data_IF_181819084624
#
_entry.id   IF_181819084624
#
_cell.length_a   1.000
_cell.length_b   1.000
_cell.length_c   1.000
_cell.angle_alpha   90.00
_cell.angle_beta   90.00
_cell.angle_gamma   90.00
#
_symmetry.space_group_name_H-M   'P 1'
#
loop_
_entity.id
_entity.type
_entity.pdbx_description
1 polymer ?
#
# COMPACT_ATOMS: atom_id res chain seq x y z
N UNK A 1 21.58 4.39 -8.43
CA UNK A 1 22.47 3.58 -9.30
C UNK A 1 22.74 2.42 -8.51
N UNK A 2 23.65 1.72 -9.26
CA UNK A 2 23.79 0.11 -8.79
C UNK A 2 24.91 0.50 -7.76
N UNK A 3 25.11 1.39 -7.50
CA UNK A 3 26.30 1.23 -6.31
C UNK A 3 27.09 3.22 -5.76
N UNK A 4 27.72 3.17 -4.95
CA UNK A 4 28.17 4.72 -4.85
C UNK A 4 29.24 5.15 -5.65
N UNK A 5 30.09 4.31 -5.95
CA UNK A 5 30.91 4.34 -7.04
C UNK A 5 30.35 4.95 -8.65
N UNK A 6 29.15 4.39 -8.68
CA UNK A 6 28.39 4.93 -10.18
C UNK A 6 27.70 5.95 -9.56
N UNK A 7 27.10 6.71 -9.13
CA UNK A 7 26.69 7.69 -8.54
C UNK A 7 28.02 8.96 -8.16
N UNK A 8 29.01 8.83 -7.59
CA UNK A 8 30.13 9.46 -8.10
C UNK A 8 30.58 9.75 -9.44
N UNK A 9 30.35 8.88 -10.43
CA UNK A 9 30.72 8.58 -11.36
C UNK A 9 30.35 9.54 -12.49
N UNK A 10 28.41 9.37 -12.34
CA UNK A 10 27.65 10.25 -12.90
C UNK A 10 27.73 11.62 -12.56
N UNK A 11 28.23 11.70 -11.36
CA UNK A 11 28.43 13.40 -10.64
C UNK A 11 29.13 13.73 -11.32
N UNK A 12 30.48 13.44 -11.19
CA UNK A 12 31.38 13.91 -11.96
C UNK A 12 31.50 14.39 -13.15
N UNK A 13 30.76 12.96 -13.89
CA UNK A 13 30.66 13.86 -15.47
C UNK A 13 29.41 15.06 -15.87
N UNK A 14 28.44 15.33 -14.57
CA UNK A 14 27.51 16.73 -14.83
C UNK A 14 28.52 17.39 -14.37
N UNK A 15 29.34 17.58 -13.62
CA UNK A 15 30.23 18.78 -13.11
C UNK A 15 31.47 18.87 -14.26
N UNK A 16 31.92 18.07 -14.95
CA UNK A 16 32.99 18.52 -15.79
C UNK A 16 32.39 18.56 -17.45
N UNK A 17 31.70 17.95 -17.99
CA UNK A 17 30.80 18.03 -18.99
C UNK A 17 29.62 18.73 -19.46
N UNK A 18 29.21 19.16 -17.97
CA UNK A 18 27.78 20.01 -18.47
C UNK A 18 28.10 21.28 -17.36
N UNK A 19 29.08 21.46 -16.48
CA UNK A 19 29.09 22.29 -15.89
C UNK A 19 28.07 22.77 -14.61
N UNK A 20 27.44 21.28 -14.29
CA UNK A 20 26.03 21.72 -13.19
C UNK A 20 26.75 21.69 -12.04
N UNK A 21 26.46 22.44 -11.00
CA UNK A 21 26.69 22.72 -9.36
C UNK A 21 25.42 21.69 -8.97
N UNK A 22 26.23 20.45 -8.68
CA UNK A 22 25.02 19.77 -8.16
C UNK A 22 25.41 19.42 -6.43
N UNK A 23 24.40 19.64 -5.13
CA UNK A 23 24.28 19.06 -4.39
C UNK A 23 24.13 17.86 -3.65
N UNK A 24 25.60 16.94 -2.98
CA UNK A 24 25.67 16.14 -2.96
C UNK A 24 24.92 15.92 -1.55
N UNK A 25 23.43 14.80 -1.33
CA UNK A 25 22.94 14.75 -0.16
C UNK A 25 24.04 13.00 0.28
N UNK A 26 23.31 12.64 1.40
CA UNK A 26 24.12 10.80 1.77
C UNK A 26 22.97 9.84 0.54
N UNK A 27 23.43 9.05 0.28
CA UNK A 27 22.78 7.69 -0.61
C UNK A 27 21.72 7.17 -0.10
N UNK A 28 20.78 6.98 -0.60
CA UNK A 28 19.54 6.96 0.48
C UNK A 28 19.17 5.29 -0.01
N UNK A 29 19.65 4.60 0.82
CA UNK A 29 19.12 2.52 0.63
C UNK A 29 17.39 2.77 0.89
N UNK A 30 16.82 1.79 -0.25
CA UNK A 30 16.16 1.76 -0.27
C UNK A 30 15.31 0.31 0.21
N UNK A 31 14.80 0.90 1.48
CA UNK A 31 14.22 0.02 2.62
C UNK A 31 13.14 0.29 1.96
N UNK A 32 12.45 -1.40 2.61
CA UNK A 32 11.25 -1.80 2.58
C UNK A 32 10.35 -2.40 3.47
N UNK A 33 9.06 -2.12 3.24
CA UNK A 33 8.46 -2.57 4.66
C UNK A 33 7.57 -4.19 4.52
N UNK A 34 7.42 -4.78 5.77
CA UNK A 34 6.74 -6.30 5.60
C UNK A 34 6.06 -6.43 6.88
N UNK A 35 4.48 -7.08 6.62
CA UNK A 35 4.11 -7.42 7.75
C UNK A 35 4.57 -8.64 8.51
N UNK A 36 4.53 -9.07 9.79
CA UNK A 36 4.44 -10.32 9.91
C UNK A 36 3.37 -10.84 11.22
N UNK A 37 2.51 -10.19 11.00
CA UNK A 37 1.10 -10.58 11.43
C UNK A 37 -0.24 -10.83 10.65
N UNK A 38 -1.04 -11.67 10.96
CA UNK A 38 -2.16 -11.58 10.28
C UNK A 38 -3.68 -10.51 11.06
N UNK A 39 -3.90 -9.82 10.82
CA UNK A 39 -4.59 -9.32 11.62
C UNK A 39 -6.12 -8.73 10.53
N UNK A 40 -7.33 -9.53 11.36
CA UNK A 40 -8.92 -8.86 11.13
C UNK A 40 -9.09 -7.69 10.93
N UNK A 41 -9.75 -6.76 10.46
CA UNK A 41 -10.41 -5.09 10.49
C UNK A 41 -11.30 -4.96 9.70
N UNK A 42 -12.24 -4.51 10.19
CA UNK A 42 -13.31 -3.56 10.05
C UNK A 42 -13.05 -2.08 9.71
N UNK A 43 -13.09 -1.23 8.61
CA UNK A 43 -13.00 -0.29 8.29
C UNK A 43 -14.55 0.50 7.85
N UNK A 44 -15.04 1.55 8.24
CA UNK A 44 -16.23 2.36 8.16
C UNK A 44 -16.04 3.80 7.62
N UNK A 45 -15.90 3.79 6.33
CA UNK A 45 -15.94 5.18 5.64
C UNK A 45 -17.10 5.76 5.76
N UNK A 46 -17.70 6.57 6.35
CA UNK A 46 -19.07 7.60 6.03
C UNK A 46 -18.08 8.86 6.20
N UNK A 47 -18.94 9.96 4.94
CA UNK A 47 -18.61 11.35 5.52
C UNK A 47 -19.26 11.88 4.17
N UNK A 48 -20.28 12.60 4.70
CA UNK A 48 -21.55 13.72 4.59
C UNK A 48 -21.31 15.48 4.38
N UNK A 49 -21.05 15.61 2.92
CA UNK A 49 -20.49 16.99 3.13
C UNK A 49 -21.45 17.69 2.56
N UNK A 50 -22.76 18.04 2.97
CA UNK A 50 -23.74 18.81 2.52
C UNK A 50 -24.32 18.62 1.18
N UNK A 51 -24.17 17.36 0.82
CA UNK A 51 -24.99 16.92 -0.53
C UNK A 51 -24.44 15.24 -0.41
N UNK A 52 -24.52 14.57 -1.80
CA UNK A 52 -24.02 13.12 -1.70
C UNK A 52 -23.33 12.54 -0.74
N UNK A 53 -23.81 11.54 0.17
CA UNK A 53 -22.84 10.91 0.77
C UNK A 53 -21.73 10.21 0.34
N UNK A 54 -21.10 9.93 0.98
CA UNK A 54 -20.10 8.86 0.71
C UNK A 54 -20.01 7.53 1.90
N UNK A 55 -20.24 6.56 1.80
CA UNK A 55 -20.36 5.71 2.04
C UNK A 55 -20.00 4.29 1.87
N UNK A 56 -18.97 3.75 2.49
CA UNK A 56 -18.21 2.39 2.81
C UNK A 56 -17.97 1.92 3.32
N UNK A 57 -17.97 -0.01 3.76
CA UNK A 57 -17.68 -0.71 4.93
C UNK A 57 -17.14 -1.78 4.06
N UNK A 58 -15.80 -2.19 5.22
CA UNK A 58 -15.22 -3.36 4.43
C UNK A 58 -14.42 -4.19 5.67
N UNK A 59 -14.64 -5.24 5.56
CA UNK A 59 -14.18 -6.63 6.35
C UNK A 59 -12.94 -7.15 5.92
N UNK A 60 -11.82 -6.48 6.35
CA UNK A 60 -10.57 -7.13 5.88
C UNK A 60 -9.29 -7.67 6.44
N UNK A 61 -8.92 -8.58 5.80
CA UNK A 61 -7.98 -9.72 6.77
C UNK A 61 -6.59 -9.50 6.05
N UNK A 62 -5.76 -8.64 6.55
CA UNK A 62 -3.93 -8.61 5.81
C UNK A 62 -3.47 -9.24 6.76
N UNK A 63 -2.58 -9.81 6.20
CA UNK A 63 -1.34 -10.94 6.70
C UNK A 63 -0.26 -10.83 5.58
N UNK A 64 0.63 -11.44 6.53
CA UNK A 64 2.18 -11.75 5.05
C UNK A 64 1.65 -12.55 3.96
N UNK A 65 2.23 -12.67 2.91
CA UNK A 65 1.78 -13.41 1.63
C UNK A 65 2.32 -14.85 1.96
N UNK A 66 1.54 -15.72 1.91
CA UNK A 66 2.06 -17.32 1.69
C UNK A 66 3.38 -17.37 1.25
N UNK A 67 4.31 -18.48 1.91
CA UNK A 67 5.33 -18.80 1.13
C UNK A 67 5.92 -19.44 -0.33
N UNK A 68 6.75 -18.66 -0.57
CA UNK A 68 7.39 -18.35 -2.38
C UNK A 68 6.16 -17.49 -3.25
N UNK A 69 5.17 -16.87 -2.50
CA UNK A 69 3.67 -15.65 -3.18
C UNK A 69 4.96 -14.34 -2.67
N UNK A 70 4.98 -13.76 -3.75
CA UNK A 70 6.19 -12.16 -4.07
C UNK A 70 4.63 -11.08 -4.23
N UNK A 71 4.84 -10.61 -3.93
CA UNK A 71 3.66 -9.43 -4.20
C UNK A 71 2.12 -8.99 -3.53
N UNK A 72 1.83 -8.43 -4.15
CA UNK A 72 -0.39 -8.37 -3.65
C UNK A 72 -0.29 -9.16 -4.25
N UNK A 73 -1.63 -10.14 -3.32
CA UNK A 73 -2.39 -11.36 -3.19
C UNK A 73 -3.77 -11.42 -3.04
N UNK A 74 -4.80 -10.86 -3.62
CA UNK A 74 -6.07 -10.30 -3.07
C UNK A 74 -7.11 -11.40 -3.50
N UNK A 75 -7.45 -11.72 -2.48
CA UNK A 75 -8.47 -12.77 -2.62
C UNK A 75 -10.07 -12.51 -2.12
N UNK A 76 -10.41 -12.69 -2.91
CA UNK A 76 -12.17 -12.36 -2.88
C UNK A 76 -13.38 -13.22 -1.86
N UNK A 77 -13.28 -12.96 -0.55
CA UNK A 77 -14.37 -14.38 -0.27
C UNK A 77 -15.59 -13.67 -0.05
N UNK A 78 -16.01 -12.45 0.16
CA UNK A 78 -17.66 -12.04 -0.48
C UNK A 78 -18.11 -12.64 -0.53
N UNK A 79 -19.35 -12.93 0.23
CA UNK A 79 -21.00 -14.32 -0.03
C UNK A 79 -21.55 -13.55 -0.16
N UNK A 80 -22.70 -13.51 -0.80
CA UNK A 80 -24.12 -12.84 -0.29
C UNK A 80 -24.20 -11.61 -1.13
N UNK A 81 -23.11 -11.26 -2.03
CA UNK A 81 -23.74 -9.89 -2.95
C UNK A 81 -23.23 -8.61 -2.31
N UNK A 82 -22.53 -8.36 -0.65
CA UNK A 82 -23.06 -7.65 0.25
C UNK A 82 -21.97 -5.83 -0.30
N UNK A 83 -20.86 -6.50 -1.55
CA UNK A 83 -20.14 -5.57 -1.69
C UNK A 83 -20.67 -6.27 -3.34
N UNK A 84 -21.51 -5.28 -4.39
CA UNK A 84 -21.23 -4.99 -5.63
C UNK A 84 -20.25 -5.67 -6.21
N UNK A 85 -19.62 -6.63 -7.14
CA UNK A 85 -18.37 -7.05 -7.52
C UNK A 85 -17.91 -5.70 -8.71
N UNK A 86 -18.53 -4.66 -9.17
CA UNK A 86 -18.10 -3.41 -9.53
C UNK A 86 -17.37 -2.70 -8.60
N UNK A 87 -17.33 -2.98 -7.04
CA UNK A 87 -16.47 -1.88 -6.78
C UNK A 87 -15.09 -2.96 -6.26
N UNK A 88 -15.03 -3.87 -6.20
CA UNK A 88 -14.21 -5.16 -6.09
C UNK A 88 -12.48 -4.87 -6.69
N UNK A 89 -12.92 -4.18 -7.73
CA UNK A 89 -11.56 -4.16 -8.38
C UNK A 89 -10.78 -2.42 -7.61
N UNK A 90 -12.13 -1.55 -6.83
CA UNK A 90 -12.07 -0.11 -6.63
C UNK A 90 -10.65 -0.52 -5.18
N UNK A 91 -11.68 -1.56 -4.26
CA UNK A 91 -10.75 -1.82 -2.79
C UNK A 91 -9.82 -2.36 -3.42
N UNK A 92 -9.39 -3.37 -4.53
CA UNK A 92 -7.50 -3.90 -4.89
C UNK A 92 -7.11 -2.70 -4.77
N UNK A 93 -7.57 -1.71 -5.83
CA UNK A 93 -6.55 -0.55 -6.36
C UNK A 93 -5.87 0.39 -5.38
N UNK A 94 -7.26 0.54 -4.27
CA UNK A 94 -6.93 1.40 -2.93
C UNK A 94 -6.28 0.52 -2.09
N UNK A 95 -5.48 -1.01 -2.02
CA UNK A 95 -4.81 -1.80 -1.39
C UNK A 95 -3.49 -1.50 -2.04
N UNK A 96 -3.42 -1.46 -3.43
CA UNK A 96 -2.16 -1.30 -4.52
C UNK A 96 -1.38 0.53 -4.26
N UNK A 97 -2.44 1.17 -4.10
CA UNK A 97 -1.61 2.55 -4.28
C UNK A 97 -1.61 2.47 -2.38
N UNK A 98 -2.11 1.95 -1.42
CA UNK A 98 -1.97 2.24 -0.16
C UNK A 98 -0.29 1.79 0.40
N UNK A 99 0.12 0.22 -0.37
CA UNK A 99 1.15 -0.20 -0.37
C UNK A 99 2.73 0.45 -1.26
N UNK A 100 1.96 1.49 -1.91
CA UNK A 100 3.21 2.45 -2.35
C UNK A 100 3.88 3.57 -1.35
N UNK A 101 2.85 3.72 -0.15
CA UNK A 101 3.08 4.34 1.05
C UNK A 101 2.98 3.58 2.40
N UNK A 102 4.03 2.59 2.89
CA UNK A 102 3.98 1.87 3.49
C UNK A 102 3.64 3.01 4.82
N UNK A 103 3.42 2.26 5.97
CA UNK A 103 2.97 2.49 7.53
C UNK A 103 3.63 3.05 8.44
N UNK A 104 5.41 2.64 7.82
CA UNK A 104 5.78 3.25 9.53
C UNK A 104 6.74 4.41 8.68
N UNK A 105 7.69 4.17 7.25
CA UNK A 105 8.75 5.16 7.61
C UNK A 105 8.32 5.48 5.74
N UNK A 106 7.16 5.09 4.98
CA UNK A 106 6.49 5.69 3.68
C UNK A 106 7.34 4.65 2.64
N UNK A 107 7.42 3.81 3.02
CA UNK A 107 8.49 2.94 2.44
C UNK A 107 7.84 2.09 1.48
N UNK A 108 7.87 1.39 0.73
CA UNK A 108 6.81 0.72 -0.55
C UNK A 108 6.85 -0.57 0.61
N UNK A 109 5.70 -1.45 0.49
CA UNK A 109 5.34 -3.04 0.93
C UNK A 109 5.22 -3.70 -0.19
N UNK A 110 6.07 -4.83 -0.33
CA UNK A 110 6.34 -5.79 -1.35
C UNK A 110 5.52 -6.69 -1.14
N UNK A 111 4.93 -7.42 0.35
CA UNK A 111 4.58 -8.70 0.64
C UNK A 111 3.49 -8.39 1.34
N UNK A 112 2.06 -8.66 0.68
CA UNK A 112 1.01 -8.06 1.35
C UNK A 112 -0.19 -9.65 0.79
N UNK A 113 -0.50 -10.30 1.89
CA UNK A 113 -2.23 -10.43 1.53
C UNK A 113 -3.25 -10.09 1.75
N UNK A 114 -4.28 -9.96 1.39
CA UNK A 114 -5.69 -9.22 1.58
C UNK A 114 -6.27 -10.19 1.22
N UNK A 115 -7.53 -10.42 1.86
CA UNK A 115 -8.67 -11.09 2.09
C UNK A 115 -9.99 -10.39 2.30
N UNK A 116 -10.52 -10.19 1.63
CA UNK A 116 -11.75 -9.38 1.11
C UNK A 116 -12.79 -10.30 2.06
N UNK A 117 -13.26 -10.60 3.14
CA UNK A 117 -14.10 -11.23 4.17
C UNK A 117 -15.83 -10.74 3.67
N UNK A 118 -15.97 -9.56 3.68
CA UNK A 118 -17.44 -8.90 3.58
C UNK A 118 -17.27 -7.60 3.88
N UNK A 119 -18.42 -6.81 3.64
CA UNK A 119 -18.64 -5.58 4.18
C UNK A 119 -19.96 -5.14 3.68
N UNK A 120 -20.05 -3.58 3.50
CA UNK A 120 -21.68 -3.21 3.25
C UNK A 120 -21.25 -1.89 2.29
N UNK A 121 -22.28 -1.82 1.41
CA UNK A 121 -22.45 -0.62 0.65
C UNK A 121 -24.27 -0.27 0.51
N UNK A 122 -24.38 1.14 0.24
CA UNK A 122 -25.37 2.02 0.64
C UNK A 122 -25.43 2.22 -1.16
N UNK A 123 -26.60 2.32 -1.59
CA UNK A 123 -27.16 2.19 -2.97
C UNK A 123 -26.80 3.53 -4.01
N UNK A 124 -26.96 4.58 -2.20
CA UNK A 124 -27.19 5.77 -3.48
C UNK A 124 -26.02 6.86 -2.41
N UNK A 125 -25.73 6.17 -2.01
CA UNK A 125 -23.92 7.24 -1.37
C UNK A 125 -22.69 6.48 -1.25
N UNK A 126 -22.99 4.77 -2.00
CA UNK A 126 -21.68 4.02 -2.26
C UNK A 126 -21.58 4.50 -3.60
N UNK A 127 -19.46 5.16 -3.70
CA UNK A 127 -18.90 5.18 -4.77
C UNK A 127 -18.23 4.42 -5.12
N UNK A 128 -16.99 4.19 -6.05
CA UNK A 128 -15.80 3.69 -6.02
C UNK A 128 -14.84 4.34 -5.41
N UNK A 129 -15.34 5.43 -5.08
CA UNK A 129 -13.62 6.18 -4.82
C UNK A 129 -13.90 6.12 -3.58
N UNK A 130 -14.87 5.62 -2.53
CA UNK A 130 -15.31 5.61 -1.43
C UNK A 130 -15.21 4.35 -1.03
N UNK A 131 -15.12 3.60 -1.68
CA UNK A 131 -14.42 2.37 -1.52
C UNK A 131 -13.10 2.50 -1.49
N UNK A 132 -12.12 3.02 -2.78
CA UNK A 132 -10.68 2.86 -3.03
C UNK A 132 -10.20 3.90 -1.58
N UNK A 133 -10.80 4.42 -1.21
CA UNK A 133 -10.50 5.76 0.34
C UNK A 133 -10.52 4.65 1.77
N UNK A 134 -11.85 4.09 1.63
CA UNK A 134 -11.64 2.73 2.61
C UNK A 134 -10.74 1.62 3.10
N UNK A 135 -10.46 1.46 1.60
CA UNK A 135 -8.96 0.24 1.84
C UNK A 135 -7.66 0.98 1.91
N UNK A 136 -7.46 2.23 1.65
CA UNK A 136 -6.59 2.97 2.27
C UNK A 136 -6.21 2.99 3.54
N UNK A 137 -7.67 3.36 4.19
CA UNK A 137 -7.29 3.48 5.79
C UNK A 137 -7.40 2.40 6.39
N UNK A 138 -8.52 0.69 5.79
CA UNK A 138 -8.43 -0.29 6.45
C UNK A 138 -6.70 -0.67 6.55
N UNK A 139 -5.79 -0.59 5.14
CA UNK A 139 -4.79 -0.93 5.49
C UNK A 139 -4.19 -0.55 5.93
N UNK A 140 -4.24 1.04 6.48
CA UNK A 140 -3.60 2.04 6.99
C UNK A 140 -3.34 1.36 8.91
N UNK A 141 -4.57 0.86 9.31
CA UNK A 141 -5.16 0.52 10.79
C UNK A 141 -5.04 -0.87 10.62
N UNK A 142 -4.51 -1.63 9.80
CA UNK A 142 -4.71 -3.21 9.87
C UNK A 142 -3.27 -3.48 9.90
N UNK A 143 -2.12 -2.75 9.52
CA UNK A 143 -0.55 -2.59 8.90
C UNK A 143 -0.19 -2.43 10.67
N UNK A 144 -0.68 -1.19 11.00
CA UNK A 144 -0.03 -0.54 12.09
C UNK A 144 -0.46 -1.68 13.15
N UNK A 145 -1.46 -2.33 12.91
CA UNK A 145 -1.55 -3.43 14.48
C UNK A 145 -0.96 -4.78 13.72
N UNK A 146 -0.40 -4.86 12.88
CA UNK A 146 0.19 -6.21 12.09
C UNK A 146 1.71 -6.83 12.23
N UNK A 147 2.48 -5.61 13.07
CA UNK A 147 3.50 -5.61 14.00
C UNK A 147 4.66 -5.72 12.21
N UNK A 148 4.70 -4.18 11.51
CA UNK A 148 5.00 -3.76 10.53
C UNK A 148 6.88 -4.10 10.58
N UNK A 149 7.42 -4.26 9.98
CA UNK A 149 9.16 -4.64 10.26
C UNK A 149 9.70 -4.36 8.78
N UNK A 150 10.62 -3.33 9.22
CA UNK A 150 11.53 -2.86 7.94
C UNK A 150 12.56 -4.23 7.43
N UNK A 151 12.88 -4.12 6.10
CA UNK A 151 13.84 -5.04 5.49
C UNK A 151 14.72 -4.15 5.13
N UNK A 152 15.87 -4.51 5.17
CA UNK A 152 17.05 -3.93 4.51
C UNK A 152 17.20 -4.49 3.20
N UNK A 153 17.86 -3.95 1.91
CA UNK A 153 18.66 -4.87 1.09
C UNK A 153 20.01 -5.20 1.43
N UNK A 154 19.83 -6.83 1.52
CA UNK A 154 20.93 -7.52 2.13
C UNK A 154 21.81 -7.87 0.14
N UNK A 155 22.69 -6.61 0.44
CA UNK A 155 24.15 -7.00 -0.87
C UNK A 155 24.63 -7.92 -0.59
N UNK A 156 24.75 -9.64 -1.79
CA UNK A 156 25.80 -10.31 -1.91
C UNK A 156 26.65 -9.61 -2.51
N UNK A 157 27.67 -9.40 -1.97
CA UNK A 157 29.40 -9.01 -2.73
C UNK A 157 30.21 -10.19 -3.38
#
# INVERSE_FOLDING_TARGET
>A
GMGELHLEIIIDRLRREFKVECNQGRPQVNYKETIAATVEHREVFKKQTGGRGKFADIIVKVGPVDEGKTGLQFVDLVKGGNIPKEYIPSVEKGFKNAMQNGVLAGFTVENLKVELLDGSFHPVDSDQLSFEICARQAFKAACSKAQPRLLEPIMKV
#
